data_IF_615099076834
#
_entry.id   IF_615099076834
#
_cell.length_a   1.000
_cell.length_b   1.000
_cell.length_c   1.000
_cell.angle_alpha   90.00
_cell.angle_beta   90.00
_cell.angle_gamma   90.00
#
_symmetry.space_group_name_H-M   'P 1'
#
loop_
_entity.id
_entity.type
_entity.pdbx_description
1 polymer ?
#
# COMPACT_ATOMS: atom_id res chain seq x y z
N UNK A 1 42.61 -30.58 -32.08
CA UNK A 1 42.46 -31.61 -33.22
C UNK A 1 42.49 -30.52 -34.52
N UNK A 2 42.61 -29.98 -34.88
CA UNK A 2 43.13 -30.01 -36.27
C UNK A 2 41.33 -29.45 -36.99
N UNK A 3 41.42 -28.15 -37.27
CA UNK A 3 41.92 -28.11 -39.17
C UNK A 3 40.76 -28.29 -40.43
N UNK A 4 40.42 -27.54 -40.85
CA UNK A 4 40.55 -27.19 -42.06
C UNK A 4 39.81 -26.11 -42.69
N UNK A 5 40.14 -24.47 -43.17
CA UNK A 5 40.57 -24.16 -43.93
C UNK A 5 40.34 -24.85 -45.21
N UNK A 6 39.96 -24.34 -46.48
CA UNK A 6 39.95 -22.84 -47.14
C UNK A 6 39.24 -22.88 -48.82
N UNK A 7 39.02 -21.38 -48.56
CA UNK A 7 39.75 -21.31 -50.19
C UNK A 7 38.48 -21.76 -51.49
N UNK A 8 37.85 -20.55 -52.44
CA UNK A 8 38.11 -20.08 -53.66
C UNK A 8 37.01 -18.75 -54.13
N UNK A 9 37.48 -17.77 -54.08
CA UNK A 9 38.04 -16.92 -55.54
C UNK A 9 37.26 -16.90 -56.67
N UNK A 10 37.11 -15.69 -56.82
CA UNK A 10 37.13 -15.09 -58.42
C UNK A 10 36.08 -15.13 -59.34
N UNK A 11 35.50 -14.03 -59.73
CA UNK A 11 35.77 -13.01 -60.97
C UNK A 11 34.52 -12.24 -61.55
N UNK A 12 34.48 -10.99 -61.36
CA UNK A 12 35.11 -10.16 -62.28
C UNK A 12 34.60 -9.73 -63.34
N UNK A 13 34.00 -8.77 -64.04
CA UNK A 13 33.90 -8.02 -64.92
C UNK A 13 33.16 -7.25 -64.90
N UNK A 14 33.85 -5.86 -64.75
CA UNK A 14 33.73 -4.47 -65.56
C UNK A 14 32.36 -4.05 -66.50
N UNK A 15 31.54 -2.72 -66.12
CA UNK A 15 31.15 -1.55 -66.64
C UNK A 15 30.95 -1.50 -68.45
N UNK A 16 30.78 -0.24 -69.11
CA UNK A 16 30.98 0.96 -68.37
C UNK A 16 29.15 2.16 -69.07
N UNK A 17 29.41 3.00 -68.51
CA UNK A 17 28.51 4.57 -69.01
C UNK A 17 27.40 4.44 -70.00
N UNK A 18 26.71 5.23 -69.10
CA UNK A 18 26.30 6.09 -69.65
C UNK A 18 25.25 7.11 -68.97
N UNK A 19 26.24 8.56 -69.51
CA UNK A 19 25.57 10.27 -68.79
C UNK A 19 24.49 10.15 -69.35
N UNK A 20 23.34 10.80 -68.76
CA UNK A 20 22.88 12.38 -69.79
C UNK A 20 21.90 12.65 -68.84
N UNK A 21 21.48 14.00 -68.10
CA UNK A 21 20.67 15.29 -68.81
C UNK A 21 20.36 15.82 -66.87
N UNK A 22 21.15 16.52 -66.17
CA UNK A 22 20.29 17.68 -65.19
C UNK A 22 19.01 17.90 -65.77
N UNK A 23 18.47 18.18 -64.96
CA UNK A 23 17.67 19.80 -64.31
C UNK A 23 16.62 19.84 -64.10
N UNK A 24 15.90 20.60 -62.68
CA UNK A 24 14.98 21.21 -62.53
C UNK A 24 13.86 20.41 -61.79
N UNK A 25 13.73 20.37 -60.29
CA UNK A 25 12.76 20.47 -59.50
C UNK A 25 13.41 20.91 -58.12
N UNK A 26 14.29 22.05 -57.41
CA UNK A 26 14.27 22.56 -56.46
C UNK A 26 13.20 23.53 -56.33
N UNK A 27 12.47 23.50 -55.01
CA UNK A 27 11.37 24.05 -54.07
C UNK A 27 10.12 23.21 -53.91
N UNK A 28 10.03 22.79 -52.73
CA UNK A 28 8.98 22.90 -52.02
C UNK A 28 9.40 21.57 -50.80
N UNK A 29 10.28 21.79 -50.22
CA UNK A 29 10.80 20.90 -48.85
C UNK A 29 11.13 21.43 -47.64
N UNK A 30 9.97 22.91 -47.05
CA UNK A 30 10.65 23.26 -46.12
C UNK A 30 8.94 23.75 -45.57
N UNK A 31 8.45 23.38 -44.27
CA UNK A 31 7.28 23.48 -43.83
C UNK A 31 6.77 22.02 -43.54
N UNK A 32 7.19 21.47 -42.60
CA UNK A 32 6.13 20.47 -41.77
C UNK A 32 7.69 19.79 -41.16
N UNK A 33 7.63 20.70 -39.90
CA UNK A 33 8.31 20.06 -38.95
C UNK A 33 8.37 21.49 -37.72
N UNK A 34 7.09 21.72 -37.45
CA UNK A 34 6.27 22.52 -36.18
C UNK A 34 4.74 22.18 -35.53
N UNK A 35 4.85 20.75 -35.31
CA UNK A 35 3.59 20.69 -34.01
C UNK A 35 3.66 19.48 -33.76
N UNK A 36 4.88 18.98 -33.03
CA UNK A 36 4.93 17.64 -32.48
C UNK A 36 5.49 17.93 -30.63
N UNK A 37 5.91 19.10 -30.49
CA UNK A 37 6.72 19.50 -29.49
C UNK A 37 5.77 19.94 -28.20
N UNK A 38 4.42 20.31 -28.55
CA UNK A 38 3.84 21.33 -27.26
C UNK A 38 2.81 19.76 -26.61
N UNK A 39 2.75 18.76 -27.14
CA UNK A 39 1.87 18.22 -26.43
C UNK A 39 2.30 17.37 -25.51
N UNK A 40 3.70 16.71 -26.04
CA UNK A 40 4.87 16.13 -24.84
C UNK A 40 5.22 17.11 -24.05
N UNK A 41 5.60 18.29 -23.99
CA UNK A 41 6.10 19.54 -22.58
C UNK A 41 4.55 19.21 -22.11
N UNK A 42 3.24 19.90 -22.26
CA UNK A 42 2.47 19.97 -21.58
C UNK A 42 1.70 18.57 -20.67
N UNK A 43 1.95 17.03 -21.32
CA UNK A 43 2.44 16.22 -20.81
C UNK A 43 2.51 15.70 -19.46
N UNK A 44 4.24 16.15 -19.73
CA UNK A 44 5.07 16.47 -18.92
C UNK A 44 5.16 16.90 -17.53
N UNK A 45 4.52 18.36 -17.90
CA UNK A 45 4.39 19.33 -16.66
C UNK A 45 3.21 18.73 -15.87
N UNK A 46 2.01 18.66 -16.74
CA UNK A 46 0.93 18.02 -15.73
C UNK A 46 1.63 16.03 -14.98
N UNK A 47 2.18 15.31 -15.49
CA UNK A 47 2.77 14.64 -14.96
C UNK A 47 3.30 15.05 -13.80
N UNK A 48 4.28 15.88 -13.33
CA UNK A 48 5.32 16.90 -12.69
C UNK A 48 4.20 17.28 -11.69
N UNK A 49 3.22 18.09 -12.00
CA UNK A 49 2.20 18.41 -10.84
C UNK A 49 1.54 17.48 -10.14
N UNK A 50 1.09 16.55 -10.42
CA UNK A 50 0.42 15.50 -10.37
C UNK A 50 1.41 14.70 -9.15
N UNK A 51 2.69 14.08 -9.63
CA UNK A 51 3.39 13.42 -8.83
C UNK A 51 4.45 15.05 -7.44
N UNK A 52 3.60 15.84 -7.87
CA UNK A 52 4.68 16.50 -6.31
C UNK A 52 3.71 16.88 -5.13
N UNK A 53 2.52 16.41 -5.47
CA UNK A 53 1.27 15.75 -4.41
C UNK A 53 2.00 14.98 -3.55
N UNK A 54 2.73 14.16 -4.01
CA UNK A 54 3.27 13.09 -3.06
C UNK A 54 4.94 13.38 -2.47
N UNK A 55 4.86 13.06 -1.10
CA UNK A 55 5.88 13.81 -0.07
C UNK A 55 6.27 12.20 0.61
N UNK A 56 7.40 12.65 1.00
CA UNK A 56 8.52 11.65 1.78
C UNK A 56 7.92 11.95 3.22
N UNK A 57 7.45 10.74 4.19
CA UNK A 57 7.62 10.77 5.62
C UNK A 57 8.17 10.14 6.25
N UNK A 58 8.68 10.77 7.34
CA UNK A 58 9.61 10.23 7.83
C UNK A 58 9.27 10.93 9.96
N UNK A 59 8.87 9.25 10.14
CA UNK A 59 8.45 9.32 11.62
C UNK A 59 9.66 8.49 12.54
N UNK A 60 9.46 9.52 14.09
CA UNK A 60 10.42 8.92 15.01
C UNK A 60 9.61 8.28 15.92
N UNK A 61 9.78 6.82 16.45
CA UNK A 61 8.78 6.12 17.20
C UNK A 61 10.05 6.26 18.85
N UNK A 62 9.24 6.18 19.83
CA UNK A 62 9.75 5.47 21.24
C UNK A 62 10.36 4.22 21.09
N UNK A 63 11.11 4.11 21.76
CA UNK A 63 12.06 2.43 22.09
C UNK A 63 10.77 1.19 22.96
N UNK A 64 10.03 2.58 23.56
CA UNK A 64 9.00 1.66 24.80
C UNK A 64 7.86 1.88 24.31
N UNK A 65 7.76 2.41 23.04
CA UNK A 65 5.91 2.18 22.41
C UNK A 65 6.13 0.68 21.56
N UNK A 66 4.71 0.22 22.07
CA UNK A 66 4.41 -0.96 21.70
C UNK A 66 5.12 -1.90 20.47
N UNK A 67 4.74 -0.82 19.42
CA UNK A 67 5.28 -1.13 17.54
C UNK A 67 6.98 -1.26 17.57
N UNK A 68 7.70 -0.74 18.66
CA UNK A 68 9.01 -0.30 18.36
C UNK A 68 9.71 -1.65 18.17
N UNK A 69 9.73 -2.91 18.49
CA UNK A 69 10.09 -4.28 18.43
C UNK A 69 9.89 -4.47 17.08
N UNK A 70 8.62 -4.38 16.49
CA UNK A 70 8.12 -4.93 15.65
C UNK A 70 8.15 -4.09 14.40
N UNK A 71 8.20 -2.96 14.59
CA UNK A 71 8.10 -1.77 13.33
C UNK A 71 9.62 -0.79 13.39
N UNK A 72 10.09 -1.22 14.06
CA UNK A 72 11.33 -0.31 14.34
C UNK A 72 11.08 1.20 14.95
N UNK A 73 11.82 1.92 15.36
CA UNK A 73 12.25 3.23 16.05
C UNK A 73 12.19 4.79 15.05
N UNK A 74 12.70 4.10 13.83
CA UNK A 74 13.12 5.03 12.56
C UNK A 74 12.08 4.45 11.20
N UNK A 75 10.61 4.96 10.85
CA UNK A 75 9.75 4.51 9.68
C UNK A 75 10.02 5.62 8.47
N UNK A 76 9.85 5.59 7.80
CA UNK A 76 10.30 6.19 6.19
C UNK A 76 8.81 4.82 5.12
N UNK A 77 8.51 6.19 4.22
CA UNK A 77 7.61 6.09 3.05
C UNK A 77 7.18 6.73 2.86
N UNK A 78 5.84 7.07 2.21
CA UNK A 78 4.93 8.53 1.56
C UNK A 78 4.08 8.57 2.06
N UNK A 79 3.34 9.63 1.67
CA UNK A 79 2.16 9.89 1.69
C UNK A 79 1.60 11.35 0.58
N UNK A 80 0.46 11.45 0.46
CA UNK A 80 -0.13 11.90 -0.49
C UNK A 80 -1.03 13.10 -0.03
N UNK A 81 -0.80 14.60 -0.84
CA UNK A 81 -1.55 15.53 0.51
C UNK A 81 -3.16 15.76 -0.81
N UNK A 82 -3.51 15.34 -0.39
CA UNK A 82 -5.23 15.39 -0.34
C UNK A 82 -6.46 16.80 -0.21
N UNK A 83 -5.83 17.83 0.64
CA UNK A 83 -6.44 18.74 0.71
C UNK A 83 -5.68 20.46 0.31
N UNK A 84 -6.22 21.50 -0.40
CA UNK A 84 -5.25 22.66 0.17
C UNK A 84 -5.00 23.01 1.33
N UNK A 85 -5.81 22.21 2.73
CA UNK A 85 -4.80 23.10 3.96
C UNK A 85 -3.60 21.81 4.36
N UNK A 86 -3.40 21.17 3.59
CA UNK A 86 -1.93 20.44 3.77
C UNK A 86 -2.41 19.11 4.33
N UNK A 87 -3.49 18.26 4.20
CA UNK A 87 -4.04 17.11 4.83
C UNK A 87 -3.52 16.23 3.98
N UNK A 88 -2.85 14.99 4.97
CA UNK A 88 -1.85 14.16 4.19
C UNK A 88 -2.33 12.77 4.19
N UNK A 89 -2.69 11.84 3.33
CA UNK A 89 -3.15 10.33 3.23
C UNK A 89 -1.71 9.77 3.39
N UNK A 90 -1.60 8.92 4.59
CA UNK A 90 -0.53 7.85 4.37
C UNK A 90 -1.15 6.77 4.81
N UNK A 91 0.21 5.49 4.87
CA UNK A 91 -0.07 3.80 5.89
C UNK A 91 0.24 4.21 6.89
N UNK A 92 -0.97 4.14 8.05
CA UNK A 92 -0.87 4.23 9.63
C UNK A 92 0.22 3.43 10.10
N UNK A 93 0.72 2.20 9.95
CA UNK A 93 1.64 2.04 10.38
C UNK A 93 2.93 2.71 10.59
N UNK A 94 2.95 3.61 9.98
CA UNK A 94 4.37 4.66 9.66
C UNK A 94 4.30 5.42 10.36
N UNK A 95 3.18 6.08 11.15
CA UNK A 95 2.90 6.68 11.97
C UNK A 95 2.47 6.65 13.28
N UNK A 96 1.70 5.32 13.90
CA UNK A 96 1.50 5.06 14.78
C UNK A 96 2.60 4.75 15.99
N UNK A 97 2.31 5.27 17.10
CA UNK A 97 2.76 5.82 18.35
C UNK A 97 4.09 6.27 18.26
N UNK A 98 4.11 7.11 16.96
CA UNK A 98 5.12 8.13 16.62
C UNK A 98 5.43 9.69 17.88
N UNK A 99 6.34 9.90 17.82
CA UNK A 99 6.36 10.75 19.12
C UNK A 99 6.75 12.13 17.92
N UNK A 100 7.41 12.09 16.59
CA UNK A 100 7.97 13.37 15.49
C UNK A 100 7.40 12.68 14.42
N UNK A 101 6.33 13.71 13.50
CA UNK A 101 6.59 12.84 12.30
C UNK A 101 7.08 14.26 11.44
N UNK A 102 7.54 14.13 10.06
CA UNK A 102 8.17 15.18 9.33
C UNK A 102 7.53 14.54 7.65
N UNK A 103 7.16 15.64 6.90
CA UNK A 103 7.21 15.36 5.48
C UNK A 103 7.93 16.37 4.99
N UNK A 104 8.68 15.49 3.54
CA UNK A 104 9.45 16.08 2.61
C UNK A 104 8.78 16.48 1.67
N UNK A 105 8.77 17.42 1.18
CA UNK A 105 7.73 17.79 -0.30
C UNK A 105 8.85 17.57 -1.60
N UNK A 106 8.44 18.21 -2.41
CA UNK A 106 8.84 17.57 -3.98
C UNK A 106 9.74 18.73 -4.37
N UNK A 107 9.61 19.50 -3.73
CA UNK A 107 11.44 20.43 -3.42
C UNK A 107 12.23 20.32 -2.35
N UNK A 108 11.62 18.91 -1.99
CA UNK A 108 12.80 18.60 -0.95
C UNK A 108 13.03 19.48 0.32
N UNK A 109 12.02 20.22 0.37
CA UNK A 109 11.73 21.06 1.46
C UNK A 109 11.17 20.29 3.12
N UNK A 110 11.67 20.26 3.75
CA UNK A 110 11.21 19.28 5.07
C UNK A 110 10.57 20.16 6.39
N UNK A 111 8.67 19.52 5.97
CA UNK A 111 8.19 20.14 6.99
C UNK A 111 7.38 20.01 8.16
N UNK A 112 7.64 20.07 9.78
CA UNK A 112 6.51 19.21 10.60
C UNK A 112 4.89 19.59 9.84
N UNK A 113 4.78 18.46 10.58
CA UNK A 113 3.26 17.54 11.00
C UNK A 113 2.51 17.47 11.65
N UNK A 114 1.70 17.24 12.13
CA UNK A 114 0.97 16.50 13.22
C UNK A 114 -0.26 15.38 12.94
N UNK A 115 0.18 14.56 13.49
CA UNK A 115 -0.69 13.20 13.48
C UNK A 115 -2.01 13.60 13.81
N UNK A 116 -3.10 13.41 12.75
CA UNK A 116 -4.26 13.63 12.70
C UNK A 116 -4.86 12.40 13.17
N UNK A 117 -4.90 11.19 12.65
CA UNK A 117 -5.58 10.58 12.46
C UNK A 117 -4.74 8.77 12.35
N UNK A 118 -5.14 7.93 12.77
CA UNK A 118 -4.91 6.69 12.42
C UNK A 118 -6.17 5.81 11.99
N UNK A 119 -6.31 5.11 11.39
CA UNK A 119 -7.44 4.31 11.43
C UNK A 119 -7.66 2.64 11.30
N UNK A 120 -7.54 1.83 12.45
CA UNK A 120 -7.39 0.43 12.66
C UNK A 120 -8.09 -0.48 11.66
N UNK A 121 -9.12 -0.10 11.66
CA UNK A 121 -10.17 -0.82 10.32
C UNK A 121 -9.46 -0.96 8.95
N UNK A 122 -9.24 0.27 8.27
CA UNK A 122 -8.81 0.11 6.76
C UNK A 122 -7.44 0.88 6.80
N UNK A 123 -6.39 0.51 7.71
CA UNK A 123 -5.06 1.08 7.82
C UNK A 123 -4.59 2.50 7.06
N UNK A 124 -5.46 3.08 7.26
CA UNK A 124 -5.33 4.42 7.12
C UNK A 124 -4.51 5.64 7.68
N UNK A 125 -3.53 6.36 7.87
CA UNK A 125 -2.76 7.37 8.21
C UNK A 125 -3.09 8.73 7.96
N UNK A 126 -3.25 9.94 8.71
CA UNK A 126 -3.83 11.08 8.13
C UNK A 126 -2.85 12.04 9.15
N UNK A 127 -2.11 12.84 8.42
CA UNK A 127 -1.10 13.91 9.03
C UNK A 127 -1.57 15.37 7.98
N UNK A 128 -1.18 16.10 8.72
CA UNK A 128 -1.84 17.85 8.55
C UNK A 128 -0.04 18.59 8.98
N UNK A 129 0.41 19.27 7.58
CA UNK A 129 1.03 20.29 7.69
C UNK A 129 0.61 21.40 8.53
N UNK A 130 2.18 21.92 9.59
CA UNK A 130 1.93 22.83 10.85
C UNK A 130 1.32 23.85 9.89
N UNK A 131 2.26 24.16 8.70
CA UNK A 131 2.00 25.43 8.12
C UNK A 131 1.26 25.31 6.73
N UNK A 132 0.72 26.46 5.84
CA UNK A 132 0.49 26.12 4.19
C UNK A 132 1.50 25.56 3.79
N UNK A 133 1.28 24.84 2.39
CA UNK A 133 2.65 24.37 1.49
C UNK A 133 2.12 24.65 0.43
N UNK A 134 2.70 25.32 -0.56
CA UNK A 134 2.40 25.59 -2.16
C UNK A 134 2.54 23.97 -2.58
N UNK A 135 1.56 23.29 -2.85
CA UNK A 135 1.52 21.46 -3.58
C UNK A 135 0.17 21.37 -3.67
N UNK A 136 -0.12 21.60 -5.29
CA UNK A 136 -1.39 20.84 -5.59
C UNK A 136 -2.04 19.61 -5.00
N UNK A 137 -3.02 19.46 -4.84
CA UNK A 137 -3.73 18.61 -3.99
C UNK A 137 -3.53 17.26 -4.94
N UNK A 138 -3.39 16.05 -4.87
CA UNK A 138 -3.63 15.25 -5.98
C UNK A 138 -5.77 14.53 -5.08
N UNK A 139 -6.44 14.57 -6.40
CA UNK A 139 -7.63 14.17 -6.52
C UNK A 139 -7.88 12.66 -6.02
N UNK A 140 -8.95 12.39 -5.06
CA UNK A 140 -9.07 10.94 -4.98
C UNK A 140 -10.30 10.72 -5.82
N UNK A 141 -9.66 9.37 -6.82
CA UNK A 141 -10.03 8.81 -7.63
C UNK A 141 -11.15 7.97 -7.16
N UNK A 142 -11.81 6.92 -8.19
CA UNK A 142 -13.06 6.09 -7.59
C UNK A 142 -12.81 4.76 -7.76
N UNK A 143 -11.98 3.89 -6.30
CA UNK A 143 -11.16 2.95 -6.47
C UNK A 143 -11.90 1.67 -6.61
N UNK A 144 -13.36 2.08 -6.48
CA UNK A 144 -14.55 0.96 -6.97
C UNK A 144 -14.42 0.27 -8.52
N UNK A 145 -13.83 1.65 -9.51
CA UNK A 145 -13.96 1.14 -10.64
C UNK A 145 -12.19 0.86 -11.40
N UNK A 146 -11.52 0.43 -10.74
CA UNK A 146 -10.33 -0.52 -10.56
C UNK A 146 -10.53 -1.68 -10.94
N UNK A 147 -10.17 -1.95 -11.90
CA UNK A 147 -10.42 -3.87 -12.45
C UNK A 147 -9.59 -4.45 -12.94
N UNK A 148 -9.55 -5.83 -12.59
CA UNK A 148 -8.34 -6.43 -12.88
C UNK A 148 -7.99 -6.01 -14.19
N UNK A 149 -6.20 -6.30 -14.35
CA UNK A 149 -5.96 -6.11 -16.01
C UNK A 149 -5.75 -4.66 -15.89
N UNK A 150 -6.31 -3.66 -15.54
CA UNK A 150 -5.87 -2.02 -15.57
C UNK A 150 -4.55 -2.25 -15.16
N UNK A 151 -4.33 -1.05 -15.99
CA UNK A 151 -2.75 -0.22 -15.92
C UNK A 151 -2.59 0.78 -14.92
N UNK A 152 -2.25 0.83 -14.19
CA UNK A 152 -1.86 1.88 -13.38
C UNK A 152 -0.68 2.27 -13.32
N UNK A 153 0.00 3.59 -12.07
CA UNK A 153 1.12 3.89 -11.95
C UNK A 153 0.73 3.72 -10.15
N UNK A 154 1.93 3.42 -9.81
CA UNK A 154 2.63 3.55 -8.25
C UNK A 154 4.15 4.12 -8.44
N UNK A 155 3.62 5.43 -7.77
CA UNK A 155 4.49 6.48 -7.19
C UNK A 155 4.65 6.39 -5.37
N UNK A 156 5.96 6.44 -4.77
CA UNK A 156 6.62 6.92 -3.56
C UNK A 156 6.87 8.59 -4.44
N UNK A 157 7.54 8.88 -2.85
CA UNK A 157 8.60 10.35 -2.70
C UNK A 157 9.57 10.34 -3.66
N UNK A 158 9.85 11.04 -4.49
CA UNK A 158 11.31 11.01 -5.42
C UNK A 158 10.21 11.47 -7.03
N UNK A 159 9.36 11.72 -6.99
CA UNK A 159 8.84 12.66 -8.82
C UNK A 159 8.76 11.36 -9.62
N UNK A 160 8.85 11.71 -10.91
CA UNK A 160 9.21 10.77 -11.94
C UNK A 160 10.16 9.72 -12.18
N UNK A 161 11.22 9.93 -11.27
CA UNK A 161 11.98 8.84 -11.06
C UNK A 161 11.50 7.53 -10.09
N UNK A 162 10.63 7.94 -8.77
CA UNK A 162 9.82 6.91 -8.42
C UNK A 162 8.76 5.96 -9.00
N UNK A 163 8.16 6.31 -10.14
CA UNK A 163 6.79 6.16 -10.77
C UNK A 163 7.46 4.78 -11.40
N UNK A 164 6.58 3.85 -11.44
CA UNK A 164 6.67 2.87 -11.66
C UNK A 164 5.14 2.08 -12.68
N UNK A 165 5.24 1.80 -13.60
CA UNK A 165 3.60 1.58 -14.24
C UNK A 165 3.46 0.09 -12.96
N UNK A 166 2.26 -0.36 -13.14
CA UNK A 166 2.16 -1.44 -12.69
C UNK A 166 0.86 -2.00 -13.20
N UNK A 167 0.41 -3.33 -13.49
CA UNK A 167 -0.95 -3.89 -13.46
C UNK A 167 -1.61 -4.27 -12.38
N UNK A 168 -3.22 -4.37 -12.43
CA UNK A 168 -4.44 -4.60 -11.13
C UNK A 168 -4.28 -6.10 -11.53
N UNK A 169 -3.24 -7.35 -10.92
CA UNK A 169 -3.57 -8.40 -11.30
C UNK A 169 -4.83 -9.24 -10.24
N UNK A 170 -5.38 -8.59 -9.11
CA UNK A 170 -6.41 -9.17 -8.28
C UNK A 170 -7.13 -8.03 -7.50
N UNK A 171 -8.56 -7.90 -7.50
CA UNK A 171 -9.02 -7.74 -5.95
C UNK A 171 -9.55 -8.87 -5.39
N UNK A 172 -9.48 -8.79 -3.91
CA UNK A 172 -9.69 -9.50 -3.11
C UNK A 172 -9.75 -9.23 -1.92
N UNK A 173 -10.17 -10.33 -0.94
CA UNK A 173 -9.97 -10.21 0.56
C UNK A 173 -8.89 -9.87 0.96
N UNK A 174 -8.14 -9.21 1.85
CA UNK A 174 -6.94 -9.36 2.54
C UNK A 174 -7.11 -9.29 3.96
N UNK A 175 -6.62 -10.50 4.73
CA UNK A 175 -6.69 -10.56 5.63
C UNK A 175 -4.75 -10.63 6.61
N UNK A 176 -4.65 -9.65 7.07
CA UNK A 176 -3.73 -9.56 8.18
C UNK A 176 -3.67 -10.42 9.35
N UNK A 177 -2.16 -10.81 9.50
CA UNK A 177 -1.92 -11.66 10.90
C UNK A 177 -2.02 -10.92 11.62
N UNK A 178 -2.66 -9.37 12.29
CA UNK A 178 -2.42 -8.62 13.04
C UNK A 178 -4.19 -8.34 13.47
N UNK A 179 -4.90 -9.02 13.41
CA UNK A 179 -6.37 -8.58 13.28
C UNK A 179 -6.78 -7.81 12.60
N UNK A 180 -6.51 -7.90 11.12
CA UNK A 180 -6.85 -6.55 10.05
C UNK A 180 -7.71 -7.54 8.85
N UNK A 181 -9.11 -6.74 8.12
CA UNK A 181 -9.42 -7.41 7.08
C UNK A 181 -9.76 -6.25 6.48
N UNK A 182 -9.06 -6.26 5.08
CA UNK A 182 -9.95 -5.40 3.78
C UNK A 182 -10.96 -6.21 3.00
N UNK A 183 -11.62 -5.63 3.00
CA UNK A 183 -12.88 -6.90 1.56
C UNK A 183 -12.38 -6.95 0.25
N UNK A 184 -11.67 -5.39 -0.17
CA UNK A 184 -11.37 -5.65 -1.04
C UNK A 184 -10.16 -4.68 -1.91
N UNK A 185 -9.20 -5.66 -1.24
CA UNK A 185 -7.72 -5.17 -1.72
C UNK A 185 -7.36 -4.92 -2.77
N UNK A 186 -6.81 -3.68 -3.58
CA UNK A 186 -6.20 -3.78 -5.11
C UNK A 186 -4.52 -4.06 -4.78
N UNK A 187 -4.71 -5.88 -5.80
CA UNK A 187 -3.13 -5.98 -5.57
C UNK A 187 -2.45 -6.06 -7.19
N UNK A 188 -1.46 -5.55 -7.03
CA UNK A 188 -0.45 -5.10 -8.47
C UNK A 188 0.73 -5.81 -8.48
N UNK A 189 1.01 -6.41 -9.67
CA UNK A 189 2.52 -6.31 -10.03
C UNK A 189 3.31 -5.43 -11.49
N UNK A 190 4.42 -5.61 -11.36
CA UNK A 190 5.70 -6.03 -10.95
C UNK A 190 5.77 -5.31 -9.10
N UNK A 191 6.30 -6.05 -8.30
CA UNK A 191 6.43 -5.27 -7.30
C UNK A 191 7.30 -4.10 -6.81
N UNK A 192 6.79 -2.74 -6.24
CA UNK A 192 7.28 -1.44 -6.23
C UNK A 192 7.78 -1.86 -4.39
N UNK A 193 9.25 -1.31 -4.62
CA UNK A 193 10.13 -1.61 -3.28
C UNK A 193 9.51 -0.82 -2.36
N UNK A 194 9.05 0.82 -2.32
CA UNK A 194 8.84 1.59 -1.64
C UNK A 194 7.53 2.17 -1.50
N UNK A 195 6.87 0.59 -1.38
CA UNK A 195 5.35 0.68 -1.27
C UNK A 195 4.74 1.34 0.24
N UNK A 196 5.43 1.48 1.12
CA UNK A 196 4.42 2.13 2.35
C UNK A 196 4.29 3.58 2.41
N UNK A 197 2.76 3.88 1.88
CA UNK A 197 2.50 5.03 1.59
C UNK A 197 2.14 5.55 0.30
N UNK A 198 3.06 4.73 -0.64
CA UNK A 198 2.87 4.89 -2.23
C UNK A 198 1.61 5.28 -2.58
N UNK A 199 1.74 6.12 -3.65
CA UNK A 199 0.49 6.42 -4.06
C UNK A 199 0.18 5.19 -5.40
N UNK A 200 -1.04 4.82 -5.33
CA UNK A 200 -1.69 3.94 -6.54
C UNK A 200 -2.38 4.97 -7.48
N UNK A 201 -2.01 5.82 -8.81
CA UNK A 201 -2.41 6.58 -9.65
C UNK A 201 -2.95 6.33 -10.94
N UNK A 202 -4.15 6.72 -11.33
CA UNK A 202 -4.77 6.17 -12.43
C UNK A 202 -4.16 7.42 -13.30
N UNK A 203 -4.81 6.71 -14.63
CA UNK A 203 -4.23 7.56 -15.94
C UNK A 203 -5.00 8.85 -16.45
N UNK A 204 -5.67 9.23 -15.36
CA UNK A 204 -6.47 10.50 -15.20
C UNK A 204 -5.26 11.26 -13.72
N UNK A 205 -4.95 10.71 -13.34
CA UNK A 205 -4.06 11.74 -12.38
C UNK A 205 -4.40 11.79 -11.04
N UNK A 206 -5.55 10.55 -10.70
CA UNK A 206 -6.36 10.67 -9.24
C UNK A 206 -5.92 9.43 -8.40
N UNK A 207 -5.70 9.60 -7.51
CA UNK A 207 -5.33 8.53 -6.13
C UNK A 207 -6.08 7.49 -6.09
N UNK A 208 -6.00 6.15 -6.33
CA UNK A 208 -6.82 5.08 -6.67
C UNK A 208 -6.57 4.41 -5.74
N UNK A 209 -5.66 4.13 -4.38
CA UNK A 209 -5.19 3.35 -3.38
C UNK A 209 -3.59 4.06 -2.70
N UNK A 210 -3.64 3.53 -1.77
CA UNK A 210 -1.95 3.61 -1.10
C UNK A 210 -1.33 2.74 -0.62
N UNK A 211 -0.39 2.54 -0.93
CA UNK A 211 0.24 1.30 -0.53
C UNK A 211 0.44 0.99 0.63
N UNK A 212 0.24 -0.65 0.95
CA UNK A 212 0.43 -1.16 2.39
C UNK A 212 1.39 -1.90 2.46
N UNK A 213 1.05 -2.91 1.52
CA UNK A 213 2.14 -3.98 1.86
C UNK A 213 3.13 -4.72 0.70
N UNK A 214 4.32 -5.44 0.67
CA UNK A 214 4.93 -6.18 -0.66
C UNK A 214 4.05 -7.42 0.11
N UNK A 215 3.66 -8.09 -1.16
CA UNK A 215 3.22 -9.72 -0.89
C UNK A 215 3.66 -10.43 -1.75
N UNK A 216 3.44 -12.17 -1.31
CA UNK A 216 4.19 -13.12 -2.41
C UNK A 216 3.62 -13.80 -3.07
N UNK A 217 2.08 -13.70 -2.94
CA UNK A 217 0.80 -14.25 -3.65
C UNK A 217 0.18 -13.10 -4.70
N UNK A 218 0.54 -11.70 -4.93
CA UNK A 218 -0.07 -10.84 -5.47
C UNK A 218 -0.81 -11.54 -6.36
N UNK A 219 -1.02 -12.68 -7.30
CA UNK A 219 -1.50 -13.34 -7.91
C UNK A 219 -1.38 -14.84 -7.30
N UNK A 220 -2.67 -15.39 -7.07
CA UNK A 220 -2.66 -16.58 -6.49
C UNK A 220 -2.69 -17.91 -7.65
N UNK A 221 -2.78 -18.94 -7.34
CA UNK A 221 -2.60 -20.11 -8.19
C UNK A 221 -1.50 -21.16 -7.99
N UNK A 222 -1.00 -21.97 -8.80
CA UNK A 222 0.21 -23.28 -8.99
C UNK A 222 1.46 -22.23 -8.91
N UNK A 223 1.42 -20.55 -9.02
CA UNK A 223 2.84 -20.18 -9.48
C UNK A 223 1.89 -18.93 -8.87
N UNK A 224 2.88 -18.35 -7.52
CA UNK A 224 2.51 -17.12 -6.91
C UNK A 224 3.44 -16.23 -7.70
N UNK A 225 2.90 -14.88 -7.92
CA UNK A 225 3.88 -13.71 -8.26
C UNK A 225 3.70 -12.41 -7.16
N UNK A 226 5.06 -12.13 -7.02
CA UNK A 226 5.02 -10.87 -5.56
C UNK A 226 4.60 -9.51 -6.59
N UNK A 227 4.37 -9.16 -5.89
CA UNK A 227 3.61 -7.60 -5.53
C UNK A 227 3.04 -7.27 -4.72
N UNK A 228 2.18 -5.57 -4.69
CA UNK A 228 1.91 -5.05 -3.92
C UNK A 228 0.21 -5.13 -3.14
N UNK A 229 0.24 -4.97 -2.59
CA UNK A 229 -1.30 -4.57 -2.05
C UNK A 229 -1.42 -3.25 -1.32
N UNK A 230 -2.35 -2.35 -2.06
CA UNK A 230 -2.87 -1.33 -1.94
C UNK A 230 -4.19 -1.29 -1.10
N UNK A 231 -4.20 -0.34 -0.16
CA UNK A 231 -5.78 0.24 0.65
C UNK A 231 -6.59 0.76 -0.69
N UNK A 232 -7.69 0.43 -0.87
CA UNK A 232 -8.68 1.31 -1.84
C UNK A 232 -9.25 2.63 -1.51
N UNK A 233 -8.48 3.88 -2.09
CA UNK A 233 -9.34 5.02 -1.33
C UNK A 233 -10.48 5.05 -1.55
N UNK A 234 -11.58 4.63 -1.85
CA UNK A 234 -12.66 5.05 -1.52
C UNK A 234 -13.40 4.76 -0.55
N UNK A 235 -12.98 3.96 0.53
CA UNK A 235 -12.84 3.31 1.97
C UNK A 235 -12.61 4.32 3.13
N UNK A 236 -11.35 5.40 2.65
CA UNK A 236 -11.69 6.84 3.20
C UNK A 236 -12.73 7.56 2.93
N UNK A 237 -13.24 7.52 2.12
CA UNK A 237 -14.09 8.76 2.21
C UNK A 237 -15.47 9.18 2.71
N UNK A 238 -16.00 8.03 3.44
CA UNK A 238 -16.84 8.09 3.93
C UNK A 238 -16.70 8.29 5.25
N UNK A 239 -14.86 8.10 6.12
CA UNK A 239 -15.18 8.38 7.00
C UNK A 239 -13.88 9.53 7.51
N UNK A 240 -13.89 9.96 6.24
CA UNK A 240 -12.42 11.02 6.26
C UNK A 240 -13.03 12.57 7.39
N UNK A 241 -14.02 12.89 7.31
CA UNK A 241 -14.52 13.90 7.70
C UNK A 241 -14.78 13.60 9.61
N UNK A 242 -14.88 12.60 9.50
CA UNK A 242 -14.23 11.86 11.37
C UNK A 242 -13.38 11.56 12.00
N UNK A 243 -12.42 10.80 11.04
CA UNK A 243 -10.51 11.29 11.12
C UNK A 243 -10.21 12.61 11.40
N UNK A 244 -10.56 13.69 10.46
CA UNK A 244 -10.30 15.02 10.96
C UNK A 244 -10.54 15.63 12.21
N UNK A 245 -11.72 15.08 12.35
CA UNK A 245 -12.30 15.99 13.54
C UNK A 245 -12.49 15.32 14.92
N UNK A 246 -12.02 14.22 14.96
CA UNK A 246 -12.10 13.05 16.17
C UNK A 246 -11.06 12.34 16.05
N UNK A 247 -10.12 12.15 15.42
CA UNK A 247 -9.31 11.07 15.13
C UNK A 247 -9.53 9.88 14.75
N UNK A 248 -11.10 9.72 15.15
CA UNK A 248 -11.04 8.45 14.38
C UNK A 248 -12.29 8.61 14.17
N UNK A 249 -12.55 6.64 12.80
CA UNK A 249 -14.07 6.86 12.59
C UNK A 249 -15.19 6.77 13.69
N UNK A 250 -16.41 7.09 13.33
CA UNK A 250 -17.26 7.37 14.14
C UNK A 250 -18.07 6.02 14.00
N UNK A 251 -18.74 5.89 15.30
CA UNK A 251 -19.25 4.10 15.41
C UNK A 251 -18.40 3.48 16.56
N UNK A 252 -19.00 2.40 16.60
CA UNK A 252 -18.34 1.28 18.36
C UNK A 252 -17.00 0.51 17.33
N UNK A 253 -15.83 0.74 18.17
CA UNK A 253 -14.73 -0.06 17.67
C UNK A 253 -14.75 -1.61 18.19
N UNK A 254 -14.34 -2.01 16.96
CA UNK A 254 -14.16 -3.56 16.89
C UNK A 254 -13.33 -4.38 17.68
N UNK A 255 -14.36 -5.42 18.71
CA UNK A 255 -13.35 -6.32 19.50
C UNK A 255 -11.91 -6.58 18.81
N UNK A 256 -11.29 -6.32 19.88
CA UNK A 256 -9.60 -7.06 19.51
C UNK A 256 -8.89 -7.70 20.80
N UNK A 257 -8.54 -8.63 20.09
CA UNK A 257 -8.17 -9.86 21.10
C UNK A 257 -6.54 -10.07 21.49
N UNK A 258 -5.75 -8.93 20.49
CA UNK A 258 -4.28 -9.21 20.42
C UNK A 258 -3.58 -10.33 20.40
N UNK A 259 -4.36 -11.34 19.21
CA UNK A 259 -3.89 -12.07 18.92
C UNK A 259 -3.18 -11.88 17.24
N UNK A 260 -1.52 -12.52 16.97
CA UNK A 260 -1.34 -12.62 15.50
C UNK A 260 -1.06 -13.95 15.46
N UNK A 261 -2.11 -14.38 14.26
CA UNK A 261 -2.24 -15.52 14.04
C UNK A 261 -1.66 -15.49 12.53
N UNK A 262 -1.18 -17.09 11.93
CA UNK A 262 -1.00 -17.78 10.73
C UNK A 262 -1.49 -18.49 10.38
N UNK A 263 -2.02 -18.85 9.49
CA UNK A 263 -3.00 -19.37 8.29
C UNK A 263 -2.38 -20.75 7.71
N UNK A 264 -1.96 -22.21 8.31
CA UNK A 264 -1.54 -23.16 7.41
C UNK A 264 -2.29 -24.07 7.64
N UNK A 265 -2.85 -25.05 6.08
CA UNK A 265 -3.55 -26.08 6.11
C UNK A 265 -5.13 -25.90 6.85
N UNK A 266 -5.97 -25.34 6.28
CA UNK A 266 -6.94 -24.87 6.89
C UNK A 266 -7.23 -24.88 8.48
N UNK A 267 -5.74 -24.24 9.37
CA UNK A 267 -5.48 -24.10 10.65
C UNK A 267 -5.13 -22.96 11.04
N UNK A 268 -5.82 -22.65 12.06
CA UNK A 268 -5.01 -20.92 12.57
C UNK A 268 -4.07 -21.06 13.55
N UNK A 269 -2.76 -21.25 13.59
CA UNK A 269 -1.99 -20.72 14.30
C UNK A 269 -2.16 -19.68 15.20
N UNK A 270 -1.58 -19.18 16.81
CA UNK A 270 -1.11 -18.66 16.83
C UNK A 270 0.14 -18.45 17.14
N UNK A 271 0.81 -17.21 16.39
CA UNK A 271 2.12 -17.18 16.71
C UNK A 271 2.77 -16.14 17.31
N UNK A 272 2.20 -15.24 18.32
CA UNK A 272 2.40 -14.26 19.58
C UNK A 272 0.58 -13.60 19.94
N UNK A 273 0.80 -13.47 21.19
CA UNK A 273 0.18 -12.82 21.74
C UNK A 273 0.26 -11.45 22.37
N UNK A 274 -0.59 -10.36 21.98
CA UNK A 274 0.04 -9.13 22.65
C UNK A 274 0.26 -8.80 24.04
N UNK A 275 1.06 -8.56 24.94
CA UNK A 275 2.25 -8.46 26.12
C UNK A 275 0.66 -7.77 26.73
N UNK A 276 0.40 -8.40 28.04
CA UNK A 276 -1.19 -7.58 28.43
C UNK A 276 -2.04 -7.44 27.89
N UNK A 277 -2.29 -7.67 26.76
CA UNK A 277 -3.42 -7.67 25.72
C UNK A 277 -4.33 -8.71 26.51
N UNK A 278 -5.75 -8.66 25.75
CA UNK A 278 -6.95 -9.46 26.14
C UNK A 278 -6.95 -10.62 26.19
N UNK A 279 -6.03 -11.33 25.35
CA UNK A 279 -6.09 -12.96 24.96
C UNK A 279 -4.79 -13.46 25.62
N UNK A 280 -4.11 -12.82 26.49
CA UNK A 280 -2.52 -13.05 27.32
C UNK A 280 -3.57 -13.11 28.36
N UNK A 281 -4.48 -12.39 28.81
CA UNK A 281 -4.65 -12.14 30.02
C UNK A 281 -6.45 -13.01 30.33
N UNK A 282 -6.54 -13.56 29.05
CA UNK A 282 -7.34 -14.94 29.09
C UNK A 282 -6.42 -16.28 29.46
N UNK A 283 -5.11 -16.09 28.84
CA UNK A 283 -4.50 -17.24 28.66
C UNK A 283 -3.62 -17.96 27.56
N UNK A 284 -3.98 -17.02 26.47
CA UNK A 284 -4.02 -17.90 25.25
C UNK A 284 -2.75 -16.94 25.00
N UNK A 285 -2.10 -18.54 24.65
CA UNK A 285 -0.73 -18.78 24.56
C UNK A 285 0.06 -18.82 22.63
N UNK A 286 1.43 -18.55 22.30
CA UNK A 286 1.51 -18.78 20.99
C UNK A 286 1.79 -20.33 20.86
N UNK A 287 1.30 -21.21 19.59
CA UNK A 287 1.70 -22.43 19.39
C UNK A 287 0.26 -22.96 19.74
N UNK A 288 -0.68 -22.08 20.27
CA UNK A 288 -2.36 -22.46 20.04
C UNK A 288 -2.82 -22.42 18.60
N UNK A 289 -3.53 -23.06 18.61
CA UNK A 289 -4.63 -23.38 17.29
C UNK A 289 -5.87 -23.22 17.96
N UNK A 290 -6.47 -21.95 16.95
CA UNK A 290 -7.74 -21.63 17.10
C UNK A 290 -8.85 -22.68 16.53
N UNK A 291 -9.39 -23.33 17.04
CA UNK A 291 -10.35 -23.98 16.27
C UNK A 291 -11.81 -23.65 15.67
N UNK A 292 -12.80 -22.97 16.90
CA UNK A 292 -13.88 -22.77 17.02
C UNK A 292 -14.34 -20.85 17.66
N UNK A 293 -14.93 -20.15 17.19
CA UNK A 293 -15.16 -19.36 17.74
C UNK A 293 -16.92 -19.05 17.97
N UNK A 294 -17.44 -19.02 19.00
CA UNK A 294 -18.60 -19.48 19.67
C UNK A 294 -19.05 -20.69 19.37
N UNK A 295 -18.55 -22.07 19.62
CA UNK A 295 -18.81 -23.18 19.34
C UNK A 295 -18.57 -23.41 17.51
N UNK A 296 -18.53 -22.24 16.75
CA UNK A 296 -18.40 -22.29 15.02
C UNK A 296 -17.23 -22.49 14.78
N UNK A 297 -16.84 -23.78 14.33
CA UNK A 297 -15.30 -23.93 13.49
C UNK A 297 -14.71 -22.78 12.40
N UNK A 298 -13.58 -22.55 12.94
CA UNK A 298 -12.87 -21.19 12.08
C UNK A 298 -11.60 -22.45 10.86
N UNK A 299 -11.55 -22.11 9.25
CA UNK A 299 -10.31 -22.67 8.74
C UNK A 299 -9.59 -21.30 8.19
N UNK A 300 -9.93 -20.16 8.41
CA UNK A 300 -9.48 -19.04 8.23
C UNK A 300 -9.12 -17.79 8.51
N UNK A 301 -7.89 -16.86 8.56
CA UNK A 301 -8.33 -15.57 9.63
C UNK A 301 -9.12 -14.86 9.09
N UNK A 302 -10.03 -14.74 7.77
CA UNK A 302 -11.12 -13.96 7.48
C UNK A 302 -12.08 -14.13 8.50
N UNK A 303 -12.45 -16.00 8.11
CA UNK A 303 -13.69 -16.46 9.02
C UNK A 303 -13.95 -16.48 10.35
N UNK A 304 -12.29 -16.26 11.43
CA UNK A 304 -11.96 -15.69 12.52
C UNK A 304 -12.17 -14.65 13.09
N UNK A 305 -11.81 -13.45 11.95
CA UNK A 305 -11.94 -12.23 12.79
C UNK A 305 -13.49 -11.64 12.26
N UNK A 306 -13.95 -12.14 11.45
CA UNK A 306 -15.72 -12.31 11.23
C UNK A 306 -16.44 -12.34 12.22
N UNK A 307 -16.00 -13.85 12.60
CA UNK A 307 -16.91 -14.26 13.75
C UNK A 307 -16.63 -13.65 15.13
N UNK A 308 -15.14 -13.06 15.53
CA UNK A 308 -14.98 -12.36 17.01
C UNK A 308 -15.93 -10.92 16.82
N UNK A 309 -15.67 -10.33 15.30
CA UNK A 309 -16.33 -9.01 15.17
C UNK A 309 -18.00 -9.09 15.52
N UNK A 310 -18.42 -10.11 15.18
CA UNK A 310 -19.80 -10.64 15.26
C UNK A 310 -20.35 -10.69 16.55
N UNK A 311 -19.28 -10.43 17.21
CA UNK A 311 -20.07 -10.46 18.82
C UNK A 311 -20.38 -9.47 19.73
N UNK A 312 -20.14 -8.57 18.75
CA UNK A 312 -20.37 -6.71 19.44
C UNK A 312 -19.48 -6.18 19.29
N UNK A 313 -19.08 -5.05 20.04
CA UNK A 313 -18.38 -4.01 19.74
C UNK A 313 -17.21 -4.46 20.94
N UNK A 314 -15.96 -3.43 21.24
CA UNK A 314 -14.82 -3.88 21.96
C UNK A 314 -15.54 -3.66 23.60
N UNK A 315 -15.12 -5.15 24.31
CA UNK A 315 -15.61 -5.24 25.75
C UNK A 315 -16.24 -6.76 25.26
N UNK A 316 -16.97 -7.24 24.50
CA UNK A 316 -17.31 -8.38 23.86
C UNK A 316 -16.44 -9.38 24.14
N UNK A 317 -17.30 -10.38 25.22
CA UNK A 317 -16.74 -11.89 25.00
C UNK A 317 -16.59 -12.52 23.75
N UNK A 318 -15.77 -12.97 23.50
CA UNK A 318 -15.66 -14.08 22.39
C UNK A 318 -14.97 -15.68 23.33
N UNK A 319 -16.16 -16.55 22.99
CA UNK A 319 -15.61 -17.93 23.41
C UNK A 319 -14.54 -18.64 22.46
N UNK A 320 -13.92 -18.87 22.52
CA UNK A 320 -12.44 -19.29 21.67
C UNK A 320 -12.40 -20.63 21.90
N UNK A 321 -12.45 -21.98 21.16
CA UNK A 321 -12.19 -22.75 21.39
C UNK A 321 -10.72 -23.29 20.62
N UNK A 322 -9.72 -23.65 21.43
CA UNK A 322 -8.21 -23.98 20.84
C UNK A 322 -7.75 -25.17 21.33
N UNK A 323 -7.26 -25.64 20.61
CA UNK A 323 -6.17 -26.88 20.73
C UNK A 323 -4.79 -26.35 21.36
N UNK A 324 -4.32 -26.71 22.51
CA UNK A 324 -3.03 -26.75 22.97
C UNK A 324 -2.09 -28.05 22.75
N UNK A 325 -1.43 -28.48 22.00
CA UNK A 325 -0.80 -29.46 22.30
C UNK A 325 -1.70 -31.35 21.80
N UNK A 326 -2.21 -31.34 22.80
CA UNK A 326 -3.51 -32.43 22.51
C UNK A 326 -4.82 -32.44 23.11
N UNK A 327 -4.75 -30.97 24.01
CA UNK A 327 -6.18 -31.22 24.67
C UNK A 327 -6.80 -29.36 24.18
N UNK A 328 -8.10 -30.00 23.98
CA UNK A 328 -8.87 -29.02 23.36
C UNK A 328 -9.30 -28.25 24.95
N UNK A 329 -9.84 -26.85 24.97
CA UNK A 329 -9.99 -25.76 25.84
C UNK A 329 -10.26 -24.92 25.12
N UNK A 330 -11.49 -24.49 25.90
CA UNK A 330 -12.74 -23.68 25.83
C UNK A 330 -12.05 -22.18 27.25
N UNK A 331 -12.11 -21.03 26.22
CA UNK A 331 -10.96 -19.60 26.61
C UNK A 331 -12.10 -19.13 26.00
N UNK A 332 -13.17 -18.06 27.42
CA UNK A 332 -12.95 -16.71 27.23
C UNK A 332 -12.59 -15.68 26.82
N UNK A 333 -12.49 -14.84 25.95
CA UNK A 333 -11.51 -13.75 25.95
C UNK A 333 -12.51 -12.61 26.17
N UNK A 334 -12.15 -11.68 27.32
CA UNK A 334 -12.74 -9.86 27.02
C UNK A 334 -12.22 -9.47 26.09
N UNK A 335 -13.23 -8.93 25.44
CA UNK A 335 -12.30 -7.92 24.13
C UNK A 335 -11.66 -6.86 24.46
N UNK A 336 -10.63 -6.09 24.08
CA UNK A 336 -10.31 -4.96 24.42
C UNK A 336 -10.71 -3.84 22.73
N UNK A 337 -10.45 -2.56 23.35
CA UNK A 337 -10.37 -1.81 22.39
C UNK A 337 -8.90 -1.34 21.91
N UNK A 338 -8.57 -1.74 20.55
CA UNK A 338 -6.90 -1.09 19.94
C UNK A 338 -7.07 0.30 20.01
N UNK A 339 -8.05 0.78 19.99
CA UNK A 339 -7.35 2.61 20.01
C UNK A 339 -7.05 2.90 21.50
N UNK A 340 -7.38 2.08 22.54
CA UNK A 340 -6.95 2.63 24.20
C UNK A 340 -5.83 1.66 24.23
N UNK A 341 -5.08 0.74 23.34
CA UNK A 341 -4.02 0.17 23.31
C UNK A 341 -2.75 0.48 22.82
N UNK A 342 -3.27 0.80 21.49
CA UNK A 342 -2.25 1.63 20.83
C UNK A 342 -2.74 3.37 20.33
N UNK A 343 -1.87 3.82 21.19
CA UNK A 343 -1.93 5.63 21.61
C UNK A 343 -1.56 5.83 20.16
N UNK A 344 -1.85 7.09 19.59
CA UNK A 344 -1.56 7.84 18.51
C UNK A 344 -0.85 8.73 19.28
N UNK A 345 -0.20 9.27 20.13
CA UNK A 345 0.51 10.63 20.43
C UNK A 345 0.82 9.73 22.57
N UNK A 346 1.99 8.74 22.23
CA UNK A 346 2.08 8.58 23.84
C UNK A 346 2.77 9.44 24.10
N UNK A 347 2.20 10.33 25.13
CA UNK A 347 3.21 11.18 25.51
C UNK A 347 2.29 10.89 27.15
#
# INVERSE_FOLDING_TARGET
MRNVLDNCKHKGLTTPLQRVAASWLSSCLLFLTLSVSGAAIADDSKSHEILSAIVGVRAEVPITARTAAALGTERQGSGVVIDEDGLIVTIGYLILEASRVEVTLADSLTVPVNIVAYDHDTGFGLLRTVHPIDTTPMKLGKSADVEESMQLLISGYGGAAAAQPAIVVSRRVFAGYWEYLLENAIFTAPPYRNFGGAALVSTDGELMGVGSLIVGDAVQGQQQIPGNMFVPIDILKPILKDLVTSGHASGSSRPWLGVYTEEFRERLFVTRVADQGPAAKAGIEAGDIIVAVDGQEVTSMEDFYRRVWAQGDAGAQAALTVLRGSKLMNITVESGNRYEWLRLNPV
#
